data_IF_192372541066
#
_entry.id   IF_192372541066
#
_cell.length_a   1.000
_cell.length_b   1.000
_cell.length_c   1.000
_cell.angle_alpha   90.00
_cell.angle_beta   90.00
_cell.angle_gamma   90.00
#
_symmetry.space_group_name_H-M   'P 1'
#
loop_
_entity.id
_entity.type
_entity.pdbx_description
1 polymer ?
#
# COMPACT_ATOMS: atom_id res chain seq x y z
N UNK A 1 -8.99 -11.30 6.19
CA UNK A 1 -10.52 -10.66 6.25
C UNK A 1 -10.80 -10.39 5.46
N UNK A 2 -12.62 -10.66 5.61
CA UNK A 2 -13.09 -9.81 4.34
C UNK A 2 -13.65 -8.28 4.68
N UNK A 3 -12.28 -7.64 3.77
CA UNK A 3 -12.45 -6.07 3.59
C UNK A 3 -11.97 -5.91 2.34
N UNK A 4 -11.68 -4.63 2.15
CA UNK A 4 -11.46 -4.06 0.68
C UNK A 4 -10.29 -4.29 -0.04
N UNK A 5 -9.44 -4.76 0.53
CA UNK A 5 -8.18 -5.37 0.25
C UNK A 5 -8.17 -6.73 -0.98
N UNK A 6 -9.26 -7.51 -0.75
CA UNK A 6 -9.62 -8.44 -1.34
C UNK A 6 -9.93 -8.32 -2.42
N UNK A 7 -9.44 -7.60 -3.23
CA UNK A 7 -10.32 -7.72 -4.38
C UNK A 7 -10.62 -8.22 -5.74
N UNK A 8 -10.15 -9.47 -4.96
CA UNK A 8 -10.13 -10.88 -6.36
C UNK A 8 -11.75 -10.82 -6.86
N UNK A 9 -12.17 -10.98 -7.88
CA UNK A 9 -13.07 -11.70 -8.55
C UNK A 9 -14.30 -9.97 -8.45
N UNK A 10 -13.58 -8.64 -8.06
CA UNK A 10 -14.52 -7.52 -7.70
C UNK A 10 -15.01 -7.03 -9.58
N UNK A 11 -16.17 -6.38 -8.93
CA UNK A 11 -16.54 -5.65 -10.75
C UNK A 11 -17.08 -4.10 -10.53
N UNK A 12 -16.72 -3.35 -11.87
CA UNK A 12 -16.49 -2.05 -11.85
C UNK A 12 -15.29 -1.42 -11.24
N UNK A 13 -14.28 -1.45 -11.18
CA UNK A 13 -12.71 -0.82 -11.48
C UNK A 13 -12.35 -0.41 -11.99
N UNK A 14 -13.22 -0.04 -13.43
CA UNK A 14 -13.14 0.58 -14.73
C UNK A 14 -11.72 0.19 -15.13
N UNK A 15 -11.39 0.50 -15.95
CA UNK A 15 -10.02 -0.17 -16.97
C UNK A 15 -8.41 0.38 -16.48
N UNK A 16 -7.58 -0.70 -16.44
CA UNK A 16 -6.24 -0.38 -15.92
C UNK A 16 -5.75 0.96 -16.75
N UNK A 17 -5.17 1.63 -15.97
CA UNK A 17 -4.69 2.89 -16.44
C UNK A 17 -3.09 2.57 -16.32
N UNK A 18 -2.10 2.80 -17.43
CA UNK A 18 -0.69 2.88 -17.42
C UNK A 18 0.08 4.33 -17.50
N UNK A 19 0.83 4.30 -16.59
CA UNK A 19 1.97 5.47 -17.24
C UNK A 19 3.34 5.07 -18.00
N UNK A 20 3.40 5.53 -19.29
CA UNK A 20 4.59 5.64 -19.43
C UNK A 20 6.00 6.11 -19.14
N UNK A 21 6.43 5.36 -18.71
CA UNK A 21 8.12 5.60 -17.99
C UNK A 21 8.03 6.10 -17.05
N UNK A 22 6.75 5.41 -15.96
CA UNK A 22 6.45 5.52 -14.89
C UNK A 22 8.07 5.65 -13.88
N UNK A 23 7.80 6.69 -13.13
CA UNK A 23 9.07 6.97 -12.42
C UNK A 23 9.24 5.86 -10.93
N UNK A 24 10.30 5.84 -10.54
CA UNK A 24 10.23 4.68 -9.49
C UNK A 24 9.52 5.01 -8.18
N UNK A 25 9.53 6.76 -7.48
CA UNK A 25 8.73 7.74 -6.99
C UNK A 25 8.28 8.53 -7.66
N UNK A 26 6.72 8.91 -7.05
CA UNK A 26 6.00 10.41 -8.10
C UNK A 26 6.49 11.55 -7.29
N UNK A 27 7.17 11.07 -5.59
CA UNK A 27 7.13 12.19 -5.17
C UNK A 27 7.99 11.98 -3.83
N UNK A 28 9.29 13.03 -3.75
CA UNK A 28 10.23 12.95 -2.77
C UNK A 28 10.25 12.02 -1.30
N UNK A 29 8.99 11.77 -1.29
CA UNK A 29 8.22 11.39 0.56
C UNK A 29 8.45 10.06 0.31
N UNK A 30 7.96 9.52 -0.96
CA UNK A 30 7.45 8.30 -0.79
C UNK A 30 8.92 7.22 -0.92
N UNK A 31 9.82 7.67 -1.16
CA UNK A 31 11.39 7.33 -1.19
C UNK A 31 11.92 6.71 0.22
N UNK A 32 11.08 7.86 1.13
CA UNK A 32 11.55 8.58 2.35
C UNK A 32 10.74 6.92 3.56
N UNK A 33 9.31 6.79 3.05
CA UNK A 33 8.79 6.48 3.42
C UNK A 33 8.90 4.49 3.29
N UNK A 34 9.38 4.13 2.44
CA UNK A 34 9.71 3.34 1.20
C UNK A 34 11.67 2.70 2.41
N UNK A 35 12.05 3.81 2.25
CA UNK A 35 13.30 3.56 3.47
C UNK A 35 13.21 3.37 4.68
N UNK A 36 12.35 3.91 5.18
CA UNK A 36 12.03 4.04 6.47
C UNK A 36 11.26 2.28 7.26
N UNK A 37 10.22 1.99 6.59
CA UNK A 37 9.38 0.80 6.42
C UNK A 37 10.70 -0.49 6.47
N UNK A 38 12.07 -0.16 5.42
CA UNK A 38 12.98 -1.22 5.48
C UNK A 38 14.07 -1.30 6.47
N UNK A 39 13.90 0.50 7.19
CA UNK A 39 14.74 0.37 8.06
C UNK A 39 14.20 -0.54 9.31
N UNK A 40 13.03 0.11 9.37
CA UNK A 40 12.31 -0.82 10.76
C UNK A 40 12.02 -2.21 10.77
N UNK A 41 11.89 -2.34 9.50
CA UNK A 41 11.49 -4.26 9.09
C UNK A 41 13.13 -4.73 9.68
N UNK A 42 14.25 -4.46 9.90
CA UNK A 42 15.83 -4.76 10.14
C UNK A 42 15.50 -4.74 11.38
N UNK A 43 14.32 -4.34 12.49
CA UNK A 43 14.68 -4.30 13.57
C UNK A 43 13.82 -5.64 14.51
N UNK A 44 13.13 -6.35 13.30
CA UNK A 44 12.17 -6.93 14.07
C UNK A 44 11.70 -7.17 14.93
N UNK A 45 10.83 -6.00 15.35
CA UNK A 45 10.10 -6.08 16.66
C UNK A 45 8.41 -6.25 15.82
N UNK A 46 8.12 -6.47 14.64
CA UNK A 46 7.10 -7.25 13.92
C UNK A 46 7.27 -7.45 12.56
N UNK A 47 6.80 -8.33 12.24
CA UNK A 47 6.88 -9.56 11.12
C UNK A 47 5.80 -8.59 9.94
N UNK A 48 6.25 -9.25 8.59
CA UNK A 48 5.79 -8.81 7.62
C UNK A 48 4.28 -9.19 7.78
N UNK A 49 3.62 -10.60 8.10
CA UNK A 49 2.51 -9.98 8.33
C UNK A 49 1.45 -9.11 8.97
N UNK A 50 2.64 -8.80 9.87
CA UNK A 50 1.64 -7.89 11.23
C UNK A 50 1.64 -6.48 10.14
N UNK A 51 2.43 -6.03 9.31
CA UNK A 51 2.99 -4.63 8.33
C UNK A 51 1.66 -4.89 7.34
N UNK A 52 1.10 -6.10 7.06
CA UNK A 52 0.02 -6.40 5.57
C UNK A 52 -1.55 -6.03 6.75
N UNK A 53 -1.15 -6.87 7.96
CA UNK A 53 -2.97 -6.91 9.13
C UNK A 53 -2.63 -5.46 9.17
N UNK A 54 -2.08 -4.80 9.32
CA UNK A 54 -2.14 -3.56 9.59
C UNK A 54 -2.86 -2.58 8.75
N UNK A 55 -2.68 -2.69 7.10
CA UNK A 55 -3.09 -2.08 5.91
C UNK A 55 -4.18 -2.53 6.11
N UNK A 56 -4.55 -3.89 6.27
CA UNK A 56 -6.11 -4.71 5.31
C UNK A 56 -6.77 -3.90 6.94
N UNK A 57 -6.31 -2.86 8.06
CA UNK A 57 -7.50 -2.66 9.36
C UNK A 57 -8.08 -1.51 9.00
N UNK A 58 -7.27 -1.00 8.08
CA UNK A 58 -7.85 0.48 6.85
C UNK A 58 -9.65 0.78 7.25
N UNK A 59 -9.79 1.76 7.28
CA UNK A 59 -11.24 1.91 6.75
C UNK A 59 -11.55 1.50 5.36
N UNK A 60 -12.66 1.47 4.99
CA UNK A 60 -12.61 1.10 3.60
C UNK A 60 -12.46 1.68 2.37
N UNK A 61 -12.95 3.11 3.00
CA UNK A 61 -12.62 4.49 1.77
C UNK A 61 -11.64 5.08 2.11
N UNK A 62 -10.85 4.97 3.40
CA UNK A 62 -9.15 5.76 3.28
C UNK A 62 -8.68 4.62 2.38
N UNK A 63 -8.76 3.29 2.64
CA UNK A 63 -7.67 2.55 1.31
C UNK A 63 -7.27 2.55 0.04
N UNK A 64 -8.94 2.78 -0.35
CA UNK A 64 -9.36 2.97 -1.85
C UNK A 64 -8.75 4.48 -2.26
N UNK A 65 -8.87 5.32 -1.15
CA UNK A 65 -8.44 6.77 -1.99
C UNK A 65 -6.77 7.11 -1.31
N UNK A 66 -6.51 6.57 -0.48
CA UNK A 66 -4.97 6.65 -0.03
C UNK A 66 -3.98 6.25 -1.55
N UNK A 67 -2.98 6.77 -2.15
CA UNK A 67 -1.90 6.42 -2.96
C UNK A 67 -1.58 5.31 -2.17
N UNK A 68 -0.15 4.43 -2.91
CA UNK A 68 0.08 2.95 -2.56
C UNK A 68 0.86 3.37 -1.32
N UNK A 69 1.99 4.33 -1.32
CA UNK A 69 2.82 4.66 -0.46
C UNK A 69 2.41 5.18 1.28
N UNK A 70 0.98 6.26 0.93
CA UNK A 70 0.09 6.64 2.13
C UNK A 70 -0.45 5.37 3.10
N UNK A 71 -0.55 4.63 2.74
CA UNK A 71 -1.00 3.41 3.38
C UNK A 71 0.50 2.65 4.10
N UNK A 72 1.58 2.84 3.80
CA UNK A 72 2.84 2.30 4.24
C UNK A 72 3.47 2.87 6.02
#
# INVERSE_FOLDING_TARGET
MNGVHDMGGMQGMGPVQYEKNEPVFHAVWEGRVYSLNRAIRAWRKWNLDTDRHGIELLPPADYLRMSYYERW
#
